data_IF_445807110149
#
_entry.id   IF_445807110149
#
_cell.length_a   1.000
_cell.length_b   1.000
_cell.length_c   1.000
_cell.angle_alpha   90.00
_cell.angle_beta   90.00
_cell.angle_gamma   90.00
#
_symmetry.space_group_name_H-M   'P 1'
#
loop_
_entity.id
_entity.type
_entity.pdbx_description
1 polymer ?
#
# COMPACT_ATOMS: atom_id res chain seq x y z
N UNK A 1 27.06 25.72 -14.70
CA UNK A 1 26.34 24.33 -14.40
C UNK A 1 25.11 24.39 -13.05
N UNK A 2 24.01 23.94 -13.14
CA UNK A 2 23.46 24.08 -11.60
C UNK A 2 23.80 22.51 -11.31
N UNK A 3 24.26 21.97 -10.24
CA UNK A 3 23.59 20.86 -9.53
C UNK A 3 22.69 20.76 -9.23
N UNK A 4 21.71 20.11 -9.72
CA UNK A 4 20.62 19.44 -8.98
C UNK A 4 20.84 18.67 -7.71
N UNK A 5 20.86 19.31 -7.01
CA UNK A 5 20.83 18.65 -5.39
C UNK A 5 19.47 17.42 -5.20
N UNK A 6 19.85 16.50 -5.03
CA UNK A 6 18.62 15.48 -5.06
C UNK A 6 17.69 15.66 -3.95
N UNK A 7 16.60 16.98 -3.84
CA UNK A 7 16.03 17.08 -2.85
C UNK A 7 15.69 15.81 -1.96
N UNK A 8 15.62 15.70 -0.99
CA UNK A 8 15.67 14.72 -0.16
C UNK A 8 13.93 14.04 0.25
N UNK A 9 13.86 12.83 0.14
CA UNK A 9 12.99 12.08 0.27
C UNK A 9 11.92 12.90 0.84
N UNK A 10 11.01 13.60 0.23
CA UNK A 10 10.00 14.06 1.22
C UNK A 10 9.22 13.08 1.61
N UNK A 11 8.79 13.01 3.35
CA UNK A 11 7.21 12.17 3.66
C UNK A 11 5.99 12.51 2.44
N UNK A 12 5.65 11.44 1.91
CA UNK A 12 4.55 11.42 0.99
C UNK A 12 3.65 10.25 1.25
N UNK A 13 2.62 10.58 1.58
CA UNK A 13 1.43 9.65 1.51
C UNK A 13 0.28 9.83 0.86
N UNK A 14 0.02 9.31 -0.10
CA UNK A 14 -1.12 9.54 -0.75
C UNK A 14 -2.16 7.93 -0.84
N UNK A 15 -2.89 8.36 -0.30
CA UNK A 15 -4.46 7.14 -0.29
C UNK A 15 -5.30 7.53 -0.29
N UNK A 16 -6.26 6.32 -1.00
CA UNK A 16 -7.76 6.62 -1.23
C UNK A 16 -8.37 5.36 -0.10
N UNK A 17 -9.22 6.02 0.28
CA UNK A 17 -10.12 5.35 1.56
C UNK A 17 -11.84 5.15 1.15
N UNK A 18 -12.36 4.29 1.36
CA UNK A 18 -13.60 4.19 0.99
C UNK A 18 -14.01 2.86 2.23
N UNK A 19 -15.36 2.47 2.64
CA UNK A 19 -15.97 1.94 3.86
C UNK A 19 -15.05 0.43 3.42
N UNK A 20 -15.27 -0.32 2.27
CA UNK A 20 -14.92 -1.54 1.85
C UNK A 20 -13.85 -1.91 0.94
N UNK A 21 -13.04 -0.65 0.90
CA UNK A 21 -11.82 -0.43 0.45
C UNK A 21 -10.97 0.52 0.38
N UNK A 22 -9.85 0.27 1.18
CA UNK A 22 -8.38 0.98 1.37
C UNK A 22 -7.07 1.12 -0.05
N UNK A 23 -7.01 1.90 -0.68
CA UNK A 23 -5.94 1.92 -1.57
C UNK A 23 -4.71 2.81 -1.34
N UNK A 24 -3.50 2.06 -1.09
CA UNK A 24 -2.42 2.77 -0.90
C UNK A 24 -1.62 3.18 -2.30
N UNK A 25 -1.43 4.00 -2.73
CA UNK A 25 -0.96 4.29 -3.69
C UNK A 25 0.56 4.95 -4.04
N UNK A 26 0.89 6.10 -3.21
CA UNK A 26 2.14 6.17 -2.79
C UNK A 26 2.52 6.32 -1.41
N UNK A 27 3.74 5.47 -0.56
CA UNK A 27 3.77 5.59 0.73
C UNK A 27 5.12 5.48 0.79
N UNK A 28 5.74 6.66 0.57
CA UNK A 28 7.05 7.00 0.51
C UNK A 28 7.24 7.50 2.13
N UNK A 29 8.75 7.08 3.02
CA UNK A 29 8.93 7.56 4.27
C UNK A 29 10.42 7.37 4.17
N UNK A 30 10.97 8.65 4.97
CA UNK A 30 12.35 8.63 4.79
C UNK A 30 13.05 7.30 6.39
N UNK A 31 14.05 7.04 6.21
CA UNK A 31 14.49 6.20 6.94
C UNK A 31 14.46 6.39 8.40
N UNK A 32 15.18 7.57 8.62
CA UNK A 32 15.18 8.88 9.92
C UNK A 32 13.72 9.20 10.44
N UNK A 33 12.53 8.98 9.59
CA UNK A 33 11.65 9.73 9.93
C UNK A 33 10.62 9.19 11.00
N UNK A 34 10.02 9.31 12.03
CA UNK A 34 9.66 9.19 13.53
C UNK A 34 8.35 8.96 13.21
N UNK A 35 7.93 9.47 11.96
CA UNK A 35 6.26 9.28 11.18
C UNK A 35 6.53 7.36 10.42
N UNK A 36 5.37 6.73 11.20
CA UNK A 36 5.14 5.40 10.26
C UNK A 36 3.94 5.45 9.30
N UNK A 37 3.71 4.42 8.33
CA UNK A 37 2.25 4.89 7.92
C UNK A 37 1.12 4.26 8.24
N UNK A 38 1.22 3.81 9.41
CA UNK A 38 0.20 3.36 10.18
C UNK A 38 -0.38 4.21 10.82
N UNK A 39 0.50 5.36 11.72
CA UNK A 39 -0.18 6.54 12.04
C UNK A 39 -0.70 7.43 10.94
N UNK A 40 -0.13 7.79 9.73
CA UNK A 40 -0.97 8.36 8.44
C UNK A 40 -1.98 7.80 7.82
N UNK A 41 -1.76 6.44 8.20
CA UNK A 41 -3.58 5.71 7.84
C UNK A 41 -4.40 5.79 8.99
N UNK A 42 -4.10 6.01 9.68
CA UNK A 42 -4.95 6.04 11.34
C UNK A 42 -5.59 7.60 11.08
N UNK A 43 -4.69 8.68 10.91
CA UNK A 43 -5.15 10.27 10.76
C UNK A 43 -5.72 10.44 9.51
N UNK A 44 -5.77 9.69 8.24
CA UNK A 44 -6.17 9.72 6.67
C UNK A 44 -7.38 9.03 6.85
N UNK A 45 -7.66 7.97 7.22
CA UNK A 45 -8.50 6.99 7.11
C UNK A 45 -10.04 7.60 8.24
N UNK A 46 -9.31 8.25 9.36
CA UNK A 46 -10.06 9.24 10.58
C UNK A 46 -11.07 10.74 9.99
N UNK A 47 -10.02 11.33 9.36
CA UNK A 47 -10.10 12.49 8.88
C UNK A 47 -11.59 12.30 7.25
N UNK A 48 -10.96 10.94 6.23
CA UNK A 48 -12.16 11.13 5.26
C UNK A 48 -12.90 10.09 6.11
N UNK A 49 -12.72 9.25 6.48
CA UNK A 49 -14.67 8.32 7.16
C UNK A 49 -15.38 9.38 7.92
N UNK A 50 -14.83 10.61 8.43
CA UNK A 50 -15.89 11.37 9.54
C UNK A 50 -16.03 11.98 8.46
N UNK A 51 -15.63 12.59 7.33
CA UNK A 51 -16.41 13.85 6.30
C UNK A 51 -17.51 12.86 5.13
N UNK A 52 -16.90 11.83 5.21
CA UNK A 52 -17.91 10.83 4.20
C UNK A 52 -18.79 10.03 5.03
N UNK A 53 -18.96 9.72 6.33
CA UNK A 53 -19.88 9.27 6.95
C UNK A 53 -20.28 7.78 7.25
N UNK A 54 -18.58 7.35 7.19
CA UNK A 54 -18.58 5.42 7.41
C UNK A 54 -16.95 5.89 8.23
N UNK A 55 -17.17 6.21 9.61
CA UNK A 55 -16.03 6.09 10.44
C UNK A 55 -16.53 4.91 11.22
N UNK A 56 -15.52 4.46 11.38
CA UNK A 56 -15.47 2.99 11.70
C UNK A 56 -16.13 1.71 11.43
N UNK A 57 -16.53 1.94 9.61
CA UNK A 57 -16.37 0.58 8.78
C UNK A 57 -15.02 0.71 8.28
N UNK A 58 -14.31 -0.62 8.24
CA UNK A 58 -13.21 -1.09 8.56
C UNK A 58 -13.47 -2.10 6.69
N UNK A 59 -11.75 -1.63 6.16
CA UNK A 59 -11.93 -2.77 4.54
C UNK A 59 -11.73 -3.81 4.78
N UNK A 60 -12.73 -4.40 3.98
CA UNK A 60 -12.60 -5.93 3.23
C UNK A 60 -11.45 -6.19 2.29
N UNK A 61 -11.20 -4.66 1.80
CA UNK A 61 -9.87 -4.95 1.08
C UNK A 61 -8.85 -4.07 0.81
N UNK A 62 -7.59 -4.55 1.40
CA UNK A 62 -6.75 -3.65 0.98
C UNK A 62 -5.61 -4.06 -0.04
N UNK A 63 -5.71 -2.26 -1.21
CA UNK A 63 -4.63 -2.70 -2.48
C UNK A 63 -3.70 -1.70 -2.60
N UNK A 64 -1.86 -2.20 -2.38
CA UNK A 64 -0.89 -1.57 -2.99
C UNK A 64 -1.23 -1.40 -4.22
N UNK A 65 -1.16 -0.17 -4.31
CA UNK A 65 -1.53 0.51 -6.38
C UNK A 65 0.23 0.82 -7.20
N UNK A 66 0.47 0.25 -7.71
CA UNK A 66 1.97 1.19 -8.68
C UNK A 66 3.14 0.80 -7.43
N UNK A 67 3.26 -0.36 -7.49
CA UNK A 67 3.94 -1.21 -6.65
C UNK A 67 5.47 -0.55 -7.56
N UNK A 68 6.15 0.08 -6.48
CA UNK A 68 7.66 0.27 -7.15
C UNK A 68 8.70 -0.41 -6.23
N UNK A 69 8.48 -0.70 -5.29
CA UNK A 69 9.70 -1.30 -4.74
C UNK A 69 10.48 -2.72 -5.06
N UNK A 70 11.64 -2.12 -5.54
CA UNK A 70 12.01 -3.89 -6.26
C UNK A 70 12.19 -4.67 -5.42
N UNK A 71 12.91 -4.91 -3.98
CA UNK A 71 12.63 -5.75 -2.71
C UNK A 71 10.85 -6.71 -3.16
N UNK A 72 10.22 -5.53 -2.59
CA UNK A 72 8.60 -6.38 -2.96
C UNK A 72 8.42 -7.43 -4.16
N UNK A 73 8.74 -6.29 -4.93
CA UNK A 73 8.50 -6.96 -6.62
C UNK A 73 9.19 -8.22 -6.31
N UNK A 74 10.59 -8.44 -6.18
CA UNK A 74 11.44 -10.05 -6.27
C UNK A 74 11.08 -10.49 -5.35
N UNK A 75 10.53 -10.46 -4.22
CA UNK A 75 10.32 -11.37 -3.34
C UNK A 75 9.28 -12.15 -3.85
N UNK A 76 8.06 -11.28 -4.45
CA UNK A 76 6.66 -11.92 -5.03
C UNK A 76 6.65 -12.46 -6.34
N UNK A 77 7.27 -12.91 -7.08
CA UNK A 77 7.41 -12.48 -8.16
C UNK A 77 7.20 -14.38 -8.64
N UNK A 78 6.04 -14.66 -9.70
CA UNK A 78 5.82 -15.95 -9.49
C UNK A 78 5.00 -16.33 -8.97
N UNK A 79 5.20 -16.00 -7.50
CA UNK A 79 4.13 -16.56 -6.36
C UNK A 79 2.80 -15.77 -6.02
N UNK A 80 1.94 -17.38 -5.73
CA UNK A 80 0.58 -17.27 -5.28
C UNK A 80 0.17 -18.20 -4.17
N UNK A 81 -1.23 -18.18 -3.66
CA UNK A 81 -1.87 -18.86 -2.48
C UNK A 81 -0.81 -18.57 -1.35
N UNK A 82 -0.75 -19.76 -0.36
CA UNK A 82 -0.10 -19.77 0.90
C UNK A 82 1.19 -19.00 0.56
N UNK A 83 1.98 -19.44 -0.60
CA UNK A 83 2.93 -18.69 -0.58
C UNK A 83 3.48 -17.39 -0.72
N UNK A 84 2.79 -16.75 -1.81
CA UNK A 84 2.22 -15.57 -1.85
C UNK A 84 2.12 -14.91 -0.01
N UNK A 85 1.13 -15.47 0.48
CA UNK A 85 0.84 -15.23 1.37
C UNK A 85 1.40 -14.63 2.22
N UNK A 86 2.53 -15.98 2.78
CA UNK A 86 3.87 -15.90 4.10
C UNK A 86 4.73 -14.71 3.82
N UNK A 87 5.00 -15.25 2.09
CA UNK A 87 6.29 -14.39 1.94
C UNK A 87 5.86 -12.59 2.21
N UNK A 88 4.79 -12.52 1.58
CA UNK A 88 4.67 -11.07 1.44
C UNK A 88 4.19 -10.26 3.29
N UNK A 89 4.25 -11.16 4.18
CA UNK A 89 3.67 -10.84 5.56
C UNK A 89 5.10 -10.78 6.42
N UNK A 90 6.07 -11.61 5.64
CA UNK A 90 7.05 -12.19 6.43
C UNK A 90 8.62 -10.91 5.87
N UNK A 91 8.98 -10.76 4.70
CA UNK A 91 9.86 -9.94 4.46
C UNK A 91 9.42 -8.81 3.67
N UNK A 92 8.73 -8.78 2.70
CA UNK A 92 9.19 -7.38 1.52
C UNK A 92 8.36 -6.16 2.67
N UNK A 93 8.83 -5.01 2.35
CA UNK A 93 9.25 -3.47 3.19
C UNK A 93 7.20 -3.24 2.71
N UNK A 94 7.03 -3.35 1.85
CA UNK A 94 5.39 -3.09 1.63
C UNK A 94 4.39 -4.12 2.49
N UNK A 95 4.66 -5.53 2.77
CA UNK A 95 3.97 -6.49 3.01
C UNK A 95 4.20 -6.57 4.42
N UNK A 96 5.48 -6.11 5.32
CA UNK A 96 5.47 -5.26 6.86
C UNK A 96 4.76 -4.37 7.04
N UNK A 97 4.75 -3.60 6.23
CA UNK A 97 4.18 -2.18 6.11
C UNK A 97 2.48 -2.03 6.34
N UNK A 98 1.60 -3.23 5.50
CA UNK A 98 0.96 -3.78 5.73
C UNK A 98 0.34 -4.30 6.90
N UNK A 99 1.02 -5.18 7.29
CA UNK A 99 0.87 -6.03 8.57
C UNK A 99 0.92 -4.82 9.20
N UNK A 100 2.20 -4.46 9.83
CA UNK A 100 1.39 -2.84 11.00
C UNK A 100 0.27 -2.01 10.59
N UNK A 101 -0.01 -1.58 9.44
CA UNK A 101 -1.53 -0.75 9.22
C UNK A 101 -2.70 -2.10 9.80
N UNK A 102 -2.53 -3.42 9.64
CA UNK A 102 -3.55 -4.43 9.91
C UNK A 102 -3.54 -4.36 11.23
N UNK A 103 -2.42 -4.57 11.85
CA UNK A 103 -2.09 -4.43 13.45
C UNK A 103 -2.70 -3.47 14.11
N UNK A 104 -2.85 -2.42 13.60
CA UNK A 104 -3.34 -0.85 14.07
C UNK A 104 -4.42 -0.95 14.35
N UNK A 105 -5.16 -1.80 13.17
CA UNK A 105 -6.80 -1.82 13.23
C UNK A 105 -7.56 -2.94 13.28
N UNK A 106 -6.79 -4.01 14.10
CA UNK A 106 -7.35 -5.36 14.42
C UNK A 106 -8.19 -6.25 13.35
N UNK A 107 -7.28 -6.20 11.95
CA UNK A 107 -7.55 -6.33 10.94
C UNK A 107 -6.55 -7.90 10.68
N UNK A 108 -7.16 -8.89 10.28
CA UNK A 108 -6.51 -10.45 9.31
C UNK A 108 -7.06 -10.12 8.04
N UNK A 109 -5.58 -10.81 7.63
CA UNK A 109 -6.22 -10.49 6.00
C UNK A 109 -6.23 -12.27 6.07
N UNK A 110 -7.11 -12.81 5.18
CA UNK A 110 -7.22 -14.17 4.87
C UNK A 110 -6.91 -14.13 2.98
N UNK A 111 -6.01 -13.73 2.46
CA UNK A 111 -5.68 -14.19 1.11
C UNK A 111 -4.97 -12.91 0.96
N UNK A 112 -3.74 -13.04 0.38
CA UNK A 112 -2.69 -11.63 -0.64
C UNK A 112 -2.99 -12.50 -2.38
N UNK A 113 -2.79 -11.33 -2.97
CA UNK A 113 -3.23 -11.62 -4.39
C UNK A 113 -2.38 -10.49 -5.10
N UNK A 114 -1.29 -10.58 -6.04
CA UNK A 114 -0.74 -9.94 -7.04
C UNK A 114 -1.62 -10.36 -8.24
N UNK A 115 -1.44 -8.98 -8.72
CA UNK A 115 -2.12 -8.91 -9.99
C UNK A 115 -1.12 -8.16 -10.95
N UNK A 116 -0.19 -8.76 -11.87
CA UNK A 116 0.99 -8.00 -12.57
C UNK A 116 0.13 -7.27 -13.57
N UNK A 117 0.61 -6.41 -14.00
CA UNK A 117 0.11 -5.55 -15.02
C UNK A 117 0.64 -5.60 -16.19
N UNK A 118 0.28 -6.75 -16.64
CA UNK A 118 0.47 -7.27 -18.61
C UNK A 118 0.06 -5.47 -19.64
N UNK A 119 1.31 -5.39 -20.20
CA UNK A 119 0.90 -3.94 -20.73
C UNK A 119 0.10 -4.34 -22.22
N UNK A 120 0.08 -5.84 -22.70
CA UNK A 120 -1.04 -5.83 -23.53
C UNK A 120 -2.34 -5.48 -23.17
N UNK A 121 -2.81 -5.26 -22.29
CA UNK A 121 -4.22 -5.00 -21.68
C UNK A 121 -4.47 -3.55 -22.24
N UNK A 122 -4.26 -2.44 -22.98
CA UNK A 122 -4.10 -1.33 -22.96
C UNK A 122 -5.23 -1.79 -24.54
N UNK A 123 -4.54 -2.75 -25.23
CA UNK A 123 -4.45 -2.75 -27.01
C UNK A 123 -6.46 -2.75 -26.95
N UNK A 124 -6.92 -3.87 -26.35
CA UNK A 124 -8.57 -4.04 -26.56
C UNK A 124 -9.82 -3.51 -25.59
N UNK A 125 -9.43 -2.43 -24.69
CA UNK A 125 -10.10 -1.35 -24.25
C UNK A 125 -10.42 0.29 -24.98
N UNK A 126 -10.06 -0.16 -26.53
CA UNK A 126 -10.39 1.48 -26.73
C UNK A 126 -11.00 1.01 -28.41
N UNK A 127 -11.44 0.02 -28.38
CA UNK A 127 -13.04 0.16 -29.31
C UNK A 127 -14.21 0.16 -28.94
#
# INVERSE_FOLDING_TARGET
MKKYHVISKKLYFYNKYKANKWTFMLNFRDKKSPVFANEVTAHQYGVVAKEKGFYGELPQKIKRKDVTNKETLSLTEGKHGDELYNIFFAKPPNGKSTKRIMDNFGLHATAVRRVDYDENHKKHNHI
#
